data_IF_131387775325
#
_entry.id   IF_131387775325
#
_cell.length_a   1.000
_cell.length_b   1.000
_cell.length_c   1.000
_cell.angle_alpha   90.00
_cell.angle_beta   90.00
_cell.angle_gamma   90.00
#
_symmetry.space_group_name_H-M   'P 1'
#
loop_
_entity.id
_entity.type
_entity.pdbx_description
1 polymer ?
#
# COMPACT_ATOMS: atom_id res chain seq x y z
N UNK A 1 10.64 -18.59 0.71
CA UNK A 1 11.12 -18.20 1.94
C UNK A 1 9.65 -17.88 2.75
N UNK A 2 9.30 -19.00 3.78
CA UNK A 2 8.42 -18.06 4.93
C UNK A 2 9.07 -17.52 5.87
N UNK A 3 8.92 -16.18 5.64
CA UNK A 3 9.50 -15.76 7.20
C UNK A 3 8.50 -15.26 7.89
N UNK A 4 8.95 -16.23 8.64
CA UNK A 4 8.10 -15.94 10.29
C UNK A 4 8.88 -15.55 11.51
N UNK A 5 8.47 -14.15 11.32
CA UNK A 5 9.15 -13.59 12.66
C UNK A 5 8.07 -13.72 14.33
N UNK A 6 8.83 -14.84 15.09
CA UNK A 6 8.24 -14.75 16.28
C UNK A 6 9.13 -14.09 17.18
N UNK A 7 9.02 -12.75 17.70
CA UNK A 7 9.25 -12.63 18.55
C UNK A 7 8.25 -13.11 19.78
N UNK A 8 9.44 -13.43 20.85
CA UNK A 8 9.11 -14.21 21.75
C UNK A 8 9.02 -12.99 23.21
N UNK A 9 7.66 -13.41 24.39
CA UNK A 9 7.13 -12.67 25.72
C UNK A 9 7.21 -11.26 24.92
N UNK A 10 6.11 -11.15 25.01
CA UNK A 10 4.95 -9.61 25.02
C UNK A 10 3.58 -10.00 24.86
N UNK A 11 2.69 -9.70 25.14
CA UNK A 11 1.30 -9.79 25.20
C UNK A 11 0.60 -9.59 23.94
N UNK A 12 1.04 -10.12 22.90
CA UNK A 12 0.34 -9.73 21.89
C UNK A 12 -0.41 -10.75 21.16
N UNK A 13 -1.55 -10.14 21.15
CA UNK A 13 -2.80 -10.25 20.51
C UNK A 13 -2.38 -9.37 19.18
N UNK A 14 -2.61 -9.22 18.04
CA UNK A 14 -2.84 -10.85 17.41
C UNK A 14 -2.29 -11.55 15.99
N UNK A 15 -2.79 -12.62 15.85
CA UNK A 15 -2.21 -13.55 14.37
C UNK A 15 -2.26 -12.68 13.29
N UNK A 16 -1.55 -12.29 12.41
CA UNK A 16 -2.11 -12.15 10.48
C UNK A 16 -0.84 -12.69 9.48
N UNK A 17 -1.76 -13.01 8.73
CA UNK A 17 -0.71 -14.28 7.78
C UNK A 17 -1.39 -13.20 6.39
N UNK A 18 0.35 -12.47 6.30
CA UNK A 18 0.32 -11.71 4.52
C UNK A 18 0.54 -12.69 3.58
N UNK A 19 0.43 -14.05 2.65
CA UNK A 19 0.78 -14.73 1.67
C UNK A 19 0.08 -13.80 0.65
N UNK A 20 1.68 -13.65 -0.33
CA UNK A 20 1.40 -13.18 -1.60
C UNK A 20 1.69 -13.87 -2.47
N UNK A 21 0.87 -14.70 -3.48
CA UNK A 21 -0.43 -15.07 -3.12
C UNK A 21 -0.69 -16.51 -3.56
N UNK A 22 -1.53 -17.08 -2.42
CA UNK A 22 -1.71 -18.45 -2.75
C UNK A 22 -2.35 -19.02 -3.99
N UNK A 23 -1.56 -20.11 -4.77
CA UNK A 23 -1.87 -20.78 -5.72
C UNK A 23 -1.11 -19.70 -7.05
N UNK A 24 -0.33 -18.39 -6.55
CA UNK A 24 0.43 -18.07 -7.56
C UNK A 24 1.22 -16.70 -7.77
N UNK A 25 1.16 -15.84 -8.66
CA UNK A 25 1.54 -14.52 -8.89
C UNK A 25 1.94 -13.93 -7.75
N UNK A 26 3.03 -14.67 -7.17
CA UNK A 26 3.78 -13.85 -6.12
C UNK A 26 5.19 -13.47 -6.75
N UNK A 27 5.87 -12.95 -5.96
CA UNK A 27 7.38 -12.07 -6.91
C UNK A 27 8.24 -13.06 -7.36
N UNK A 28 7.70 -14.43 -6.85
CA UNK A 28 8.67 -15.47 -7.70
C UNK A 28 7.81 -15.74 -9.02
N UNK A 29 6.86 -15.66 -9.33
CA UNK A 29 6.13 -16.23 -10.50
C UNK A 29 6.65 -16.35 -12.12
N UNK A 30 7.84 -15.73 -11.71
CA UNK A 30 9.02 -16.41 -13.30
C UNK A 30 10.07 -17.48 -12.81
N UNK A 31 9.91 -17.90 -11.59
CA UNK A 31 10.70 -18.93 -10.78
C UNK A 31 9.34 -19.88 -11.13
N UNK A 32 8.58 -20.03 -10.26
CA UNK A 32 7.89 -20.83 -10.03
C UNK A 32 6.27 -20.62 -10.53
N UNK A 33 5.62 -21.33 -11.30
CA UNK A 33 4.64 -21.52 -12.31
C UNK A 33 3.76 -21.21 -10.64
N UNK A 34 2.57 -20.67 -11.54
CA UNK A 34 0.86 -20.95 -10.60
C UNK A 34 0.52 -22.52 -10.75
N UNK A 35 0.97 -23.57 -11.87
CA UNK A 35 0.48 -24.66 -11.93
C UNK A 35 1.41 -25.53 -10.96
N UNK A 36 2.86 -25.11 -10.56
CA UNK A 36 3.27 -25.66 -9.87
C UNK A 36 2.96 -25.42 -8.10
N UNK A 37 2.04 -24.19 -7.95
CA UNK A 37 1.49 -23.93 -6.94
C UNK A 37 -0.30 -23.95 -6.66
N UNK A 38 -0.45 -24.90 -7.44
CA UNK A 38 -1.98 -25.73 -7.66
C UNK A 38 -2.48 -26.38 -6.54
N UNK A 39 -1.45 -26.90 -5.49
CA UNK A 39 -2.04 -27.14 -4.03
C UNK A 39 -1.99 -26.55 -3.21
N UNK A 40 -1.43 -24.97 -3.43
CA UNK A 40 -1.89 -24.02 -2.17
C UNK A 40 -2.74 -23.76 -1.99
N UNK A 41 -3.87 -24.03 -3.28
CA UNK A 41 -5.46 -23.16 -3.66
C UNK A 41 -6.13 -23.81 -2.52
N UNK A 42 -5.59 -25.44 -2.36
CA UNK A 42 -6.80 -26.29 -1.62
C UNK A 42 -6.46 -26.19 -0.38
N UNK A 43 -4.74 -26.25 0.17
CA UNK A 43 -4.49 -26.55 1.29
C UNK A 43 -4.18 -25.19 2.11
N UNK A 44 -4.32 -23.85 1.24
CA UNK A 44 -4.49 -22.96 2.23
C UNK A 44 -5.59 -22.53 3.29
N UNK A 45 -6.92 -23.17 2.93
CA UNK A 45 -7.94 -22.96 4.17
C UNK A 45 -7.85 -24.15 5.22
N UNK A 46 -7.07 -25.13 4.76
CA UNK A 46 -6.45 -26.12 5.68
C UNK A 46 -5.61 -25.62 6.54
N UNK A 47 -4.38 -25.03 6.24
CA UNK A 47 -3.61 -24.19 6.78
C UNK A 47 -3.99 -22.88 7.66
N UNK A 48 -5.20 -22.19 7.44
CA UNK A 48 -5.79 -21.38 8.00
C UNK A 48 -6.63 -21.96 9.81
N UNK A 49 -7.20 -23.12 9.07
CA UNK A 49 -7.73 -24.11 10.14
C UNK A 49 -6.73 -24.72 11.14
N UNK A 50 -5.87 -25.21 10.82
CA UNK A 50 -4.93 -25.71 11.74
C UNK A 50 -4.22 -24.44 12.59
N UNK A 51 -4.29 -23.19 12.15
CA UNK A 51 -3.83 -22.09 12.96
C UNK A 51 -4.98 -21.84 13.70
N UNK A 52 -5.87 -21.35 13.74
CA UNK A 52 -7.20 -21.71 14.58
C UNK A 52 -7.43 -22.67 15.40
N UNK A 53 -7.15 -24.00 15.11
CA UNK A 53 -7.38 -24.97 16.10
C UNK A 53 -5.58 -25.11 16.89
N UNK A 54 -4.76 -24.36 16.65
CA UNK A 54 -3.53 -24.02 17.51
C UNK A 54 -3.65 -23.16 18.46
N UNK A 55 -4.18 -21.74 18.04
CA UNK A 55 -4.44 -20.23 18.70
C UNK A 55 -6.06 -20.24 19.38
N UNK A 56 -6.75 -21.05 19.17
CA UNK A 56 -8.21 -21.09 20.03
C UNK A 56 -8.77 -19.66 19.70
N UNK A 57 -9.89 -19.69 19.74
CA UNK A 57 -11.16 -18.85 19.71
C UNK A 57 -10.88 -17.12 20.50
N UNK A 58 -10.26 -17.10 21.28
CA UNK A 58 -9.97 -16.05 22.30
C UNK A 58 -8.32 -15.11 21.57
N UNK A 59 -7.91 -16.22 20.49
CA UNK A 59 -7.16 -15.15 19.97
C UNK A 59 -7.36 -14.76 18.09
N UNK A 60 -7.24 -13.81 17.54
CA UNK A 60 -7.75 -13.04 17.10
C UNK A 60 -6.60 -13.84 15.50
N UNK A 61 -7.00 -14.35 14.89
CA UNK A 61 -6.41 -14.35 13.36
C UNK A 61 -7.15 -13.82 12.19
N UNK A 62 -6.04 -12.76 11.72
CA UNK A 62 -5.89 -12.80 10.07
C UNK A 62 -5.68 -13.10 9.18
N UNK A 63 -5.76 -12.43 7.60
CA UNK A 63 -5.29 -12.52 6.54
C UNK A 63 -5.33 -11.36 5.93
N UNK A 64 -4.18 -11.00 5.15
CA UNK A 64 -4.42 -9.77 4.29
C UNK A 64 -4.02 -10.78 2.46
N UNK A 65 -5.18 -10.21 1.95
CA UNK A 65 -5.68 -9.93 0.71
C UNK A 65 -5.71 -9.60 -0.10
N UNK A 66 -5.49 -9.96 -1.64
CA UNK A 66 -5.06 -9.38 -3.16
C UNK A 66 -6.15 -7.83 -3.20
N UNK A 67 -6.11 -7.16 -3.81
CA UNK A 67 -7.11 -6.07 -4.62
C UNK A 67 -7.31 -6.63 -6.12
N UNK A 68 -6.06 -7.26 -6.34
CA UNK A 68 -6.86 -7.39 -7.90
C UNK A 68 -7.08 -9.11 -8.03
N UNK A 69 -8.21 -9.04 -8.96
CA UNK A 69 -9.07 -10.30 -9.46
C UNK A 69 -8.55 -11.35 -9.69
N UNK A 70 -7.19 -11.07 -10.30
CA UNK A 70 -6.27 -11.55 -10.84
C UNK A 70 -5.14 -12.37 -9.94
N UNK A 71 -4.92 -11.76 -8.51
CA UNK A 71 -4.50 -12.93 -7.85
C UNK A 71 -5.51 -13.06 -6.59
N UNK A 72 -6.45 -13.16 -7.29
CA UNK A 72 -7.34 -13.91 -5.92
C UNK A 72 -7.77 -15.52 -6.16
N UNK A 73 -6.57 -16.19 -6.52
CA UNK A 73 -6.47 -17.51 -6.82
C UNK A 73 -7.19 -18.56 -6.22
N UNK A 74 -7.03 -18.70 -4.96
CA UNK A 74 -7.13 -19.61 -3.99
C UNK A 74 -8.80 -19.41 -3.28
N UNK A 75 -8.66 -17.61 -3.73
CA UNK A 75 -10.07 -16.85 -2.97
C UNK A 75 -11.36 -17.57 -4.15
N UNK A 76 -12.04 -19.01 -3.90
CA UNK A 76 -12.87 -19.22 -4.80
C UNK A 76 -14.12 -19.31 -4.16
N UNK A 77 -15.82 -19.16 -4.59
CA UNK A 77 -16.69 -19.61 -3.93
C UNK A 77 -16.71 -20.79 -3.42
N UNK A 78 -15.68 -21.89 -3.14
CA UNK A 78 -15.68 -23.50 -2.87
C UNK A 78 -14.65 -23.44 -1.62
N UNK A 79 -13.77 -22.49 -1.92
CA UNK A 79 -12.55 -22.12 -0.71
C UNK A 79 -12.85 -21.59 0.15
N UNK A 80 -13.69 -20.23 -0.22
CA UNK A 80 -14.22 -19.34 0.27
C UNK A 80 -14.64 -19.13 1.88
N UNK A 81 -15.35 -19.89 1.65
CA UNK A 81 -16.20 -20.44 3.29
C UNK A 81 -15.67 -21.30 3.81
N UNK A 82 -14.55 -22.28 3.92
CA UNK A 82 -13.99 -22.28 4.72
C UNK A 82 -12.46 -21.71 5.18
N UNK A 83 -11.88 -20.61 4.81
CA UNK A 83 -11.27 -19.51 4.43
C UNK A 83 -11.88 -18.10 5.86
N UNK A 84 -13.32 -18.22 5.18
CA UNK A 84 -14.02 -17.19 6.49
C UNK A 84 -14.33 -17.51 7.60
N UNK A 85 -14.72 -18.72 8.19
CA UNK A 85 -14.68 -19.81 8.99
C UNK A 85 -13.32 -19.54 9.76
N UNK A 86 -12.44 -19.53 9.47
CA UNK A 86 -11.15 -19.43 10.10
C UNK A 86 -10.79 -18.14 10.63
N UNK A 87 -11.06 -17.45 10.52
CA UNK A 87 -10.86 -15.79 10.78
C UNK A 87 -11.92 -14.72 11.16
N UNK A 88 -11.31 -13.86 12.20
CA UNK A 88 -12.24 -13.43 13.22
C UNK A 88 -12.51 -12.12 13.11
N UNK A 89 -12.22 -10.86 12.25
CA UNK A 89 -12.74 -9.68 12.42
C UNK A 89 -12.60 -8.74 13.66
N UNK A 90 -13.27 -7.68 14.02
CA UNK A 90 -12.70 -6.69 13.27
C UNK A 90 -12.51 -5.63 14.40
N UNK A 91 -12.28 -4.02 13.66
CA UNK A 91 -12.22 -2.57 14.01
C UNK A 91 -11.04 -2.00 14.81
N UNK A 92 -10.43 -1.16 14.65
CA UNK A 92 -10.12 -0.05 15.38
C UNK A 92 -11.02 0.67 16.74
N UNK A 93 -10.41 0.06 18.38
CA UNK A 93 -10.88 0.99 18.79
C UNK A 93 -10.20 2.33 19.06
N UNK A 94 -10.01 3.73 17.88
CA UNK A 94 -9.78 5.02 18.72
C UNK A 94 -10.28 5.31 19.60
N UNK A 95 -10.10 5.73 21.01
CA UNK A 95 -10.56 6.03 21.57
C UNK A 95 -10.77 7.14 22.35
N UNK A 96 -12.09 7.46 22.43
CA UNK A 96 -12.37 9.11 22.04
C UNK A 96 -12.20 9.30 23.43
N UNK A 97 -10.94 9.53 23.97
CA UNK A 97 -10.49 10.60 24.96
C UNK A 97 -9.17 11.51 24.75
N UNK A 98 -9.95 13.15 24.81
CA UNK A 98 -8.95 14.28 24.78
C UNK A 98 -8.01 13.95 26.01
N UNK A 99 -7.06 13.71 26.24
CA UNK A 99 -6.06 13.56 27.48
C UNK A 99 -5.17 12.65 27.81
N UNK A 100 -3.73 13.27 27.17
CA UNK A 100 -2.54 12.19 28.08
C UNK A 100 -2.51 11.46 27.50
N UNK A 101 -2.54 10.18 26.72
CA UNK A 101 -2.18 8.77 25.80
C UNK A 101 -0.82 9.46 24.83
N UNK A 102 0.31 8.59 25.29
CA UNK A 102 1.28 8.76 24.07
C UNK A 102 0.80 8.14 22.89
N UNK A 103 1.68 8.64 21.71
CA UNK A 103 1.47 8.63 20.52
C UNK A 103 1.74 6.82 20.28
N UNK A 104 2.15 6.54 21.16
CA UNK A 104 2.46 4.87 21.06
C UNK A 104 0.99 3.91 21.27
N UNK A 105 0.67 4.25 22.15
CA UNK A 105 -1.10 3.68 22.55
C UNK A 105 -2.36 3.84 21.87
N UNK A 106 -2.03 4.64 20.92
CA UNK A 106 -2.82 4.76 19.82
C UNK A 106 -2.89 3.56 18.56
N UNK A 107 -2.31 2.60 18.93
CA UNK A 107 -2.23 1.69 17.87
C UNK A 107 -1.89 0.29 18.53
N UNK A 108 -1.99 -0.63 17.07
CA UNK A 108 -2.08 -2.11 17.30
C UNK A 108 -3.98 -2.86 17.37
N UNK A 109 -4.86 -2.80 16.74
CA UNK A 109 -5.39 -3.54 15.82
C UNK A 109 -5.86 -3.36 15.06
N UNK A 110 -5.41 -4.49 13.58
CA UNK A 110 -6.38 -4.14 12.15
C UNK A 110 -6.12 -4.92 11.58
N UNK A 111 -7.42 -6.11 11.52
CA UNK A 111 -7.64 -7.57 11.44
C UNK A 111 -8.84 -7.73 10.58
N UNK A 112 -8.22 -8.26 9.36
CA UNK A 112 -8.31 -9.26 8.03
C UNK A 112 -8.27 -7.72 6.93
N UNK A 113 -7.48 -7.68 5.90
CA UNK A 113 -6.84 -6.59 5.29
C UNK A 113 -7.27 -6.82 3.62
N UNK A 114 -7.77 -6.07 2.95
CA UNK A 114 -7.91 -6.48 1.57
C UNK A 114 -7.02 -5.13 1.27
N UNK A 115 -6.08 -5.64 0.77
CA UNK A 115 -5.25 -4.52 -0.20
C UNK A 115 -5.49 -4.04 -1.69
N UNK A 116 -7.19 -3.10 -1.11
CA UNK A 116 -7.59 -2.33 -2.07
C UNK A 116 -6.78 -0.87 -2.48
N UNK A 117 -5.40 -1.07 -2.41
CA UNK A 117 -4.16 -0.81 -3.25
C UNK A 117 -3.21 -1.07 -4.02
N UNK A 118 -2.41 -0.76 -4.96
CA UNK A 118 -1.96 -1.56 -5.74
C UNK A 118 -2.52 -2.14 -6.86
N UNK A 119 -3.48 -1.22 -7.26
CA UNK A 119 -4.40 -2.44 -8.29
C UNK A 119 -3.97 -2.32 -9.91
N UNK A 120 -3.19 -0.93 -10.00
CA UNK A 120 -1.68 -1.26 -10.66
C UNK A 120 -0.37 -1.85 -10.33
N UNK A 121 0.19 -1.97 -10.78
CA UNK A 121 1.62 -2.93 -10.43
C UNK A 121 2.77 -2.70 -11.49
N UNK A 122 3.86 -3.41 -11.53
CA UNK A 122 5.17 -3.22 -12.52
C UNK A 122 4.41 -3.95 -13.78
N UNK A 123 3.71 -4.49 -13.62
CA UNK A 123 3.38 -5.68 -14.78
C UNK A 123 2.34 -5.67 -15.54
N UNK A 124 1.46 -4.62 -15.40
CA UNK A 124 0.55 -3.69 -16.20
C UNK A 124 1.40 -3.00 -17.21
N UNK A 125 0.42 -3.10 -18.54
CA UNK A 125 1.12 -2.13 -19.73
C UNK A 125 0.60 -0.64 -19.99
N UNK A 126 -0.32 -0.51 -19.17
CA UNK A 126 -0.95 1.01 -19.29
C UNK A 126 -1.76 1.76 -17.61
N UNK A 127 -1.31 2.53 -18.17
CA UNK A 127 -1.96 3.83 -17.08
C UNK A 127 -3.31 3.33 -16.21
N UNK A 128 -3.12 3.31 -14.87
CA UNK A 128 -4.60 3.01 -14.11
C UNK A 128 -4.13 3.67 -12.48
N UNK A 129 -5.45 3.77 -11.59
CA UNK A 129 -4.99 4.26 -9.96
C UNK A 129 -4.80 2.99 -9.61
N UNK A 130 -3.67 3.40 -8.66
CA UNK A 130 -3.23 2.51 -7.97
C UNK A 130 -4.13 2.23 -6.87
N UNK A 131 -5.11 3.05 -6.39
CA UNK A 131 -6.32 2.90 -5.16
C UNK A 131 -7.69 3.49 -5.90
N UNK A 132 -8.13 3.57 -7.05
CA UNK A 132 -9.39 4.16 -7.72
C UNK A 132 -10.66 3.71 -6.43
N UNK A 133 -11.16 4.98 -6.04
CA UNK A 133 -13.02 4.37 -5.38
C UNK A 133 -13.87 3.07 -6.09
N UNK A 134 -13.48 3.38 -7.43
CA UNK A 134 -14.60 1.84 -8.38
C UNK A 134 -13.61 0.39 -8.22
N UNK A 135 -12.47 0.87 -8.08
CA UNK A 135 -11.83 -0.10 -8.22
C UNK A 135 -11.39 -0.91 -6.99
N UNK A 136 -11.89 -0.35 -5.86
CA UNK A 136 -11.72 -0.66 -4.62
C UNK A 136 -13.11 -0.97 -4.15
N UNK A 137 -13.98 -0.50 -4.79
CA UNK A 137 -15.54 -1.18 -4.92
C UNK A 137 -15.94 -2.31 -5.58
N UNK A 138 -15.06 -2.76 -6.91
CA UNK A 138 -14.90 -3.74 -7.39
C UNK A 138 -14.89 -4.75 -6.68
N UNK A 139 -13.08 -4.65 -6.11
CA UNK A 139 -12.45 -5.57 -5.21
C UNK A 139 -13.26 -6.18 -3.77
N UNK A 140 -14.21 -5.00 -3.34
CA UNK A 140 -15.07 -5.41 -2.32
C UNK A 140 -16.16 -6.10 -2.51
N UNK A 141 -16.61 -5.95 -3.70
CA UNK A 141 -17.69 -6.93 -4.42
C UNK A 141 -16.76 -8.20 -5.00
N UNK A 142 -16.00 -8.66 -5.12
CA UNK A 142 -15.33 -10.13 -5.48
C UNK A 142 -15.25 -10.63 -4.52
N UNK A 143 -15.10 -9.94 -3.03
CA UNK A 143 -14.83 -11.01 -1.89
C UNK A 143 -16.80 -11.20 -1.30
N UNK A 144 -17.81 -10.37 -1.80
CA UNK A 144 -18.84 -10.49 -1.17
C UNK A 144 -19.28 -12.13 -2.09
N UNK A 145 -19.14 -11.84 -3.57
CA UNK A 145 -19.50 -13.01 -4.47
C UNK A 145 -19.07 -14.16 -3.84
N UNK A 146 -17.68 -14.57 -3.02
CA UNK A 146 -17.06 -15.23 -2.73
C UNK A 146 -17.68 -15.39 -1.11
N UNK A 147 -18.48 -14.81 -0.45
CA UNK A 147 -19.57 -15.50 0.36
C UNK A 147 -18.67 -14.37 1.83
N UNK A 148 -17.43 -13.52 1.49
CA UNK A 148 -17.00 -12.83 2.79
C UNK A 148 -17.94 -12.36 3.36
N UNK A 149 -18.28 -12.34 5.04
CA UNK A 149 -19.61 -11.21 5.43
C UNK A 149 -18.93 -10.22 5.57
N UNK A 150 -19.78 -8.98 5.01
CA UNK A 150 -18.85 -7.68 4.81
C UNK A 150 -18.51 -6.88 5.98
N UNK A 151 -18.74 -7.54 6.96
CA UNK A 151 -18.49 -6.82 8.57
C UNK A 151 -16.93 -7.85 8.89
N UNK A 152 -16.87 -8.80 7.99
CA UNK A 152 -15.26 -9.29 8.03
C UNK A 152 -14.47 -8.35 7.36
N UNK A 153 -14.86 -7.17 6.70
CA UNK A 153 -13.98 -6.84 5.60
C UNK A 153 -13.69 -5.91 6.23
N UNK A 154 -11.63 -5.31 6.36
CA UNK A 154 -11.94 -3.90 6.38
C UNK A 154 -11.08 -3.11 4.60
N UNK A 155 -11.13 -1.87 4.53
CA UNK A 155 -11.28 -1.63 3.41
C UNK A 155 -9.50 -0.95 3.45
N UNK A 156 -8.83 -1.03 2.86
CA UNK A 156 -7.39 -0.77 2.52
C UNK A 156 -7.71 0.62 2.21
N UNK A 157 -6.36 1.47 2.56
CA UNK A 157 -5.90 2.95 2.18
C UNK A 157 -4.54 2.83 2.01
N UNK A 158 -4.02 3.40 1.00
CA UNK A 158 -2.85 3.63 0.47
C UNK A 158 -2.08 5.43 1.42
N UNK A 159 -1.31 5.19 2.38
CA UNK A 159 -0.24 6.50 2.48
C UNK A 159 0.87 6.68 1.65
N UNK A 160 0.80 6.51 0.86
CA UNK A 160 1.57 6.31 -0.16
C UNK A 160 1.07 6.57 -1.95
N UNK A 161 1.79 7.91 -2.47
CA UNK A 161 1.57 7.70 -4.27
C UNK A 161 2.31 6.62 -4.85
N UNK A 162 1.95 6.27 -5.86
CA UNK A 162 2.54 5.31 -6.70
C UNK A 162 3.00 6.40 -8.01
N UNK A 163 4.53 5.89 -8.69
CA UNK A 163 4.57 6.12 -10.25
C UNK A 163 4.99 5.44 -11.26
N UNK A 164 4.58 5.84 -12.69
CA UNK A 164 4.90 4.34 -13.64
C UNK A 164 5.47 5.20 -15.34
N UNK A 165 6.37 5.12 -15.45
CA UNK A 165 7.26 5.73 -16.65
C UNK A 165 6.57 5.22 -17.61
N UNK A 166 6.33 6.48 -18.72
CA UNK A 166 5.10 6.57 -19.52
C UNK A 166 5.97 5.73 -20.87
N UNK A 167 5.42 5.08 -21.90
CA UNK A 167 6.29 4.95 -22.80
C UNK A 167 6.35 6.41 -24.09
N UNK A 168 7.59 6.15 -24.18
CA UNK A 168 7.98 7.94 -24.79
C UNK A 168 7.70 7.84 -26.10
N UNK A 169 7.48 6.74 -26.68
CA UNK A 169 6.44 6.71 -28.08
C UNK A 169 4.92 7.36 -27.60
N UNK A 170 4.12 6.92 -27.02
CA UNK A 170 2.72 6.83 -26.58
C UNK A 170 2.71 8.76 -26.14
N UNK A 171 1.75 9.33 -27.40
CA UNK A 171 1.12 10.62 -26.67
C UNK A 171 -0.07 11.08 -25.81
N UNK A 172 0.69 10.41 -24.21
CA UNK A 172 -0.14 10.67 -22.79
C UNK A 172 -0.47 11.87 -22.50
N UNK A 173 -1.50 12.21 -22.43
CA UNK A 173 -1.66 13.83 -22.29
C UNK A 173 -2.52 13.67 -20.40
N UNK A 174 -2.95 14.94 -19.70
CA UNK A 174 -3.42 14.89 -18.54
C UNK A 174 -4.80 14.44 -19.07
N UNK A 175 -5.49 14.70 -20.47
CA UNK A 175 -6.77 14.31 -20.37
C UNK A 175 -7.41 13.73 -20.58
N UNK A 176 -6.17 12.35 -20.84
CA UNK A 176 -6.89 10.52 -20.38
C UNK A 176 -6.17 9.75 -19.56
N UNK A 177 -5.78 10.09 -18.45
CA UNK A 177 -4.82 9.68 -17.41
C UNK A 177 -4.64 8.39 -17.56
N UNK A 178 -5.99 7.55 -17.77
CA UNK A 178 -6.40 6.03 -17.39
C UNK A 178 -6.30 5.60 -19.30
N UNK A 179 -5.62 4.48 -19.10
CA UNK A 179 -4.92 3.24 -20.33
C UNK A 179 -3.75 3.96 -21.12
N UNK A 180 -3.12 4.85 -20.51
CA UNK A 180 -1.59 5.40 -21.75
C UNK A 180 -0.65 4.00 -21.34
N UNK A 181 -0.07 4.07 -22.55
CA UNK A 181 0.79 3.16 -22.44
C UNK A 181 1.93 3.52 -21.51
N UNK A 182 2.17 2.69 -20.73
CA UNK A 182 3.58 2.53 -19.46
C UNK A 182 5.04 1.56 -20.00
N UNK A 183 6.13 1.88 -19.72
CA UNK A 183 7.35 0.86 -20.12
C UNK A 183 7.22 -0.23 -19.01
N UNK A 184 7.43 -1.35 -19.11
CA UNK A 184 7.46 -2.73 -18.94
C UNK A 184 8.19 -1.95 -17.56
N UNK A 185 8.00 -2.79 -16.36
CA UNK A 185 8.67 -2.85 -14.92
C UNK A 185 9.19 -3.77 -14.35
N UNK A 186 9.62 -4.96 -15.21
CA UNK A 186 10.20 -6.39 -14.56
C UNK A 186 11.13 -6.44 -16.38
N UNK A 187 12.42 -6.80 -15.80
CA UNK A 187 13.19 -7.63 -17.10
C UNK A 187 12.75 -9.17 -17.49
N UNK A 188 12.80 -9.34 -18.39
CA UNK A 188 12.74 -10.80 -18.50
C UNK A 188 12.86 -12.38 -16.97
N UNK A 189 13.85 -12.02 -16.61
CA UNK A 189 13.99 -13.06 -14.97
C UNK A 189 12.72 -11.92 -14.17
N UNK A 190 12.62 -11.21 -14.09
CA UNK A 190 11.49 -10.94 -13.12
C UNK A 190 12.02 -9.72 -12.10
N UNK A 191 13.21 -9.80 -12.36
CA UNK A 191 14.11 -8.26 -11.47
C UNK A 191 13.00 -7.55 -11.98
N UNK A 192 13.21 -6.36 -10.70
CA UNK A 192 12.38 -4.54 -11.55
C UNK A 192 13.61 -3.83 -12.24
N UNK A 193 12.89 -3.29 -12.77
CA UNK A 193 13.41 -2.42 -14.19
C UNK A 193 13.65 -1.42 -13.93
N UNK A 194 13.07 -0.33 -12.92
CA UNK A 194 13.09 0.60 -12.11
C UNK A 194 12.16 1.65 -12.42
N UNK A 195 11.55 1.50 -13.55
CA UNK A 195 9.99 2.65 -14.32
C UNK A 195 8.97 2.47 -13.98
N UNK A 196 8.86 2.34 -12.27
CA UNK A 196 7.91 1.95 -11.62
C UNK A 196 8.15 2.28 -10.07
N UNK A 197 7.73 2.78 -9.16
CA UNK A 197 7.67 2.90 -7.79
C UNK A 197 6.66 3.82 -7.26
N UNK A 198 6.90 3.68 -5.75
CA UNK A 198 6.67 4.52 -4.67
C UNK A 198 7.29 5.71 -4.19
N UNK A 199 6.40 6.78 -3.61
CA UNK A 199 7.09 7.74 -2.89
C UNK A 199 5.83 7.98 -1.52
N UNK A 200 6.40 8.28 -0.77
CA UNK A 200 5.80 8.42 0.90
C UNK A 200 5.11 9.88 1.31
N UNK A 201 3.96 10.10 1.68
CA UNK A 201 4.00 11.45 2.42
C UNK A 201 5.00 12.22 3.61
N UNK A 202 6.00 11.52 3.54
CA UNK A 202 7.07 11.59 4.77
C UNK A 202 7.56 12.95 4.33
N UNK A 203 8.23 13.56 5.66
CA UNK A 203 8.80 15.03 5.48
C UNK A 203 10.10 15.09 4.03
N UNK A 204 10.51 14.19 4.47
CA UNK A 204 11.65 14.19 3.62
C UNK A 204 11.86 13.81 2.30
N UNK A 205 10.52 13.59 1.95
CA UNK A 205 10.17 12.93 0.30
C UNK A 205 9.31 14.47 0.18
N UNK A 206 8.25 14.78 0.69
CA UNK A 206 7.53 15.92 0.50
C UNK A 206 8.04 17.49 0.65
N UNK A 207 8.84 18.32 1.38
CA UNK A 207 9.47 19.10 1.78
C UNK A 207 10.29 19.65 0.57
N UNK A 208 10.49 21.19 0.25
CA UNK A 208 11.56 21.57 -0.23
C UNK A 208 12.81 21.28 0.24
N UNK A 209 13.57 20.76 -0.67
CA UNK A 209 14.97 19.94 -0.09
C UNK A 209 15.89 21.39 0.32
N UNK A 210 15.96 21.02 1.90
CA UNK A 210 16.97 22.15 2.85
C UNK A 210 18.14 22.28 1.93
N UNK A 211 19.08 23.13 2.16
CA UNK A 211 20.31 23.21 1.31
C UNK A 211 21.17 22.69 2.27
N UNK A 212 22.03 21.91 2.18
CA UNK A 212 22.77 20.62 2.62
C UNK A 212 24.17 21.90 3.47
N UNK A 213 24.46 21.23 4.60
CA UNK A 213 25.05 21.94 5.62
C UNK A 213 26.57 21.88 5.24
N UNK A 214 26.97 20.79 4.61
CA UNK A 214 28.46 20.38 4.27
C UNK A 214 28.22 19.53 3.13
N UNK A 215 29.80 18.99 2.69
CA UNK A 215 29.93 17.20 2.57
C UNK A 215 30.11 16.62 4.03
N UNK A 216 29.40 15.49 3.71
CA UNK A 216 28.94 14.48 4.30
C UNK A 216 30.33 13.85 5.38
N UNK A 217 30.60 13.67 6.71
CA UNK A 217 31.46 13.15 7.07
C UNK A 217 31.44 11.67 7.39
N UNK A 218 30.38 11.17 6.78
CA UNK A 218 30.53 9.75 7.42
C UNK A 218 29.98 8.91 6.15
N UNK A 219 29.82 9.57 5.06
CA UNK A 219 28.90 8.51 4.00
C UNK A 219 27.73 8.73 4.15
N UNK A 220 26.90 9.41 4.98
CA UNK A 220 25.59 9.66 5.58
C UNK A 220 24.84 10.74 4.42
N UNK A 221 23.84 10.84 4.06
CA UNK A 221 23.12 12.19 3.45
C UNK A 221 21.45 12.41 3.36
N UNK A 222 21.70 13.38 2.67
CA UNK A 222 20.08 13.61 2.61
C UNK A 222 19.01 14.54 3.64
N UNK A 223 18.01 14.56 3.70
CA UNK A 223 17.50 15.88 4.63
C UNK A 223 17.10 15.45 5.81
N UNK A 224 17.30 14.31 5.76
CA UNK A 224 17.42 13.70 7.58
C UNK A 224 19.39 13.59 8.45
N UNK A 225 19.80 13.99 7.36
CA UNK A 225 21.86 13.49 7.59
C UNK A 225 22.05 15.42 7.67
N UNK A 226 20.86 16.38 6.43
CA UNK A 226 21.73 17.76 6.27
C UNK A 226 22.80 17.32 5.34
N UNK A 227 23.25 16.57 5.27
CA UNK A 227 24.79 16.48 4.67
C UNK A 227 24.60 15.87 2.90
N UNK A 228 25.45 16.59 1.89
CA UNK A 228 25.60 16.01 0.78
C UNK A 228 26.62 14.97 0.41
N UNK A 229 26.73 14.24 -0.66
CA UNK A 229 27.74 13.21 -0.79
C UNK A 229 29.08 14.36 -1.43
N UNK A 230 29.72 14.16 -1.76
CA UNK A 230 30.92 14.27 -2.43
C UNK A 230 30.91 14.08 -3.50
N UNK A 231 31.74 15.25 -4.38
CA UNK A 231 31.14 15.58 -6.14
C UNK A 231 31.87 14.21 -6.57
N UNK A 232 30.45 13.86 -7.69
CA UNK A 232 30.59 12.55 -8.26
C UNK A 232 29.65 11.87 -7.59
N UNK A 233 29.36 11.63 -6.44
CA UNK A 233 28.66 10.82 -5.82
C UNK A 233 26.97 10.98 -5.52
N UNK A 234 26.57 9.73 -5.77
CA UNK A 234 24.72 9.68 -5.66
C UNK A 234 24.49 9.66 -3.65
N UNK A 235 23.51 10.72 -3.60
CA UNK A 235 22.80 10.48 -3.07
C UNK A 235 21.62 9.53 -2.40
N UNK A 236 21.58 8.31 -2.00
CA UNK A 236 20.42 7.34 -2.01
C UNK A 236 19.23 7.69 -1.26
N UNK A 237 18.06 6.87 -2.07
CA UNK A 237 16.67 7.07 -0.84
C UNK A 237 17.01 6.66 0.80
N UNK A 238 17.97 5.81 1.09
CA UNK A 238 18.30 5.25 2.21
C UNK A 238 19.13 6.24 2.82
N UNK A 239 19.70 7.46 2.23
CA UNK A 239 20.09 8.30 3.28
C UNK A 239 21.66 8.41 2.90
N UNK A 240 22.52 7.25 2.34
CA UNK A 240 23.72 6.62 2.03
C UNK A 240 24.15 7.63 0.82
N UNK A 241 25.52 7.35 0.79
CA UNK A 241 26.70 8.10 -0.20
C UNK A 241 26.89 6.85 -1.02
N UNK A 242 26.99 6.48 -2.28
CA UNK A 242 27.66 6.14 -3.31
C UNK A 242 27.69 6.23 -4.66
N UNK A 243 27.92 5.06 -5.85
CA UNK A 243 28.02 5.13 -6.90
C UNK A 243 27.43 4.09 -7.59
N UNK A 244 26.40 3.65 -7.06
CA UNK A 244 26.11 1.89 -7.66
C UNK A 244 24.43 2.50 -8.36
N UNK A 245 23.92 2.09 -9.08
CA UNK A 245 22.45 2.67 -9.64
C UNK A 245 21.53 2.30 -8.51
N UNK A 246 21.76 1.32 -7.49
CA UNK A 246 20.70 1.67 -6.41
C UNK A 246 20.83 3.08 -5.78
N UNK A 247 22.28 3.72 -5.58
CA UNK A 247 22.38 5.33 -5.23
C UNK A 247 21.85 6.29 -6.28
N UNK A 248 22.17 5.76 -7.52
CA UNK A 248 22.12 6.98 -8.55
C UNK A 248 20.93 7.10 -9.22
N UNK A 249 20.08 6.20 -9.41
CA UNK A 249 18.49 5.67 -9.62
C UNK A 249 17.55 6.45 -9.46
N UNK A 250 16.48 5.15 -8.86
CA UNK A 250 15.38 5.29 -8.41
C UNK A 250 15.53 5.64 -6.99
N UNK A 251 14.89 7.02 -6.61
CA UNK A 251 15.20 7.95 -5.48
C UNK A 251 16.23 8.30 -5.11
N UNK A 252 16.87 8.29 -5.88
CA UNK A 252 18.48 9.45 -5.79
C UNK A 252 17.87 11.10 -5.72
N UNK A 253 18.72 11.49 -4.31
CA UNK A 253 18.12 12.86 -3.66
C UNK A 253 19.12 13.74 -4.72
N UNK A 254 18.66 14.55 -5.47
CA UNK A 254 19.32 15.44 -6.57
C UNK A 254 20.02 16.69 -6.04
N UNK A 255 19.53 17.13 -4.84
CA UNK A 255 20.02 18.30 -3.82
C UNK A 255 21.14 17.79 -2.83
N UNK A 256 21.88 16.24 -2.84
CA UNK A 256 22.39 15.93 -1.60
C UNK A 256 23.16 15.37 -2.69
N UNK A 257 23.24 14.98 -4.02
CA UNK A 257 24.35 14.26 -4.78
C UNK A 257 23.93 14.21 -5.91
N UNK A 258 24.95 13.43 -6.78
CA UNK A 258 24.55 13.33 -8.06
C UNK A 258 23.50 12.35 -8.66
N UNK A 259 22.45 12.56 -9.60
CA UNK A 259 21.32 11.45 -9.78
C UNK A 259 21.38 11.20 -11.70
N UNK A 260 21.47 10.14 -11.80
CA UNK A 260 21.79 9.82 -13.23
C UNK A 260 19.94 9.26 -13.59
N UNK A 261 19.05 9.10 -12.33
CA UNK A 261 18.06 8.26 -13.10
C UNK A 261 17.07 9.96 -13.00
N UNK A 262 15.44 9.44 -13.45
CA UNK A 262 14.93 10.75 -13.15
C UNK A 262 14.56 11.63 -12.20
N UNK A 263 14.15 12.76 -11.83
CA UNK A 263 13.93 13.21 -10.72
C UNK A 263 12.57 13.41 -10.31
N UNK A 264 12.84 12.07 -9.45
CA UNK A 264 11.10 11.67 -9.00
C UNK A 264 10.42 12.65 -7.69
N UNK A 265 11.58 13.00 -6.99
CA UNK A 265 11.09 13.89 -6.02
C UNK A 265 10.27 15.37 -6.86
N UNK A 266 11.18 15.83 -7.63
CA UNK A 266 10.72 17.07 -7.92
C UNK A 266 9.28 16.48 -8.90
N UNK A 267 9.27 15.67 -9.30
CA UNK A 267 8.23 15.18 -9.78
C UNK A 267 6.95 15.26 -8.80
N UNK A 268 7.11 14.79 -7.92
CA UNK A 268 5.98 14.26 -7.12
C UNK A 268 5.96 15.58 -6.04
N UNK A 269 6.82 16.79 -6.14
CA UNK A 269 6.54 18.03 -5.91
C UNK A 269 5.37 18.88 -6.51
N UNK A 270 6.21 18.42 -8.06
CA UNK A 270 5.44 19.09 -9.55
C UNK A 270 3.42 18.53 -9.26
N UNK A 271 3.47 17.20 -9.09
CA UNK A 271 2.09 16.19 -9.11
C UNK A 271 1.07 16.37 -7.72
N UNK A 272 1.58 16.36 -6.58
CA UNK A 272 1.22 16.81 -4.86
C UNK A 272 0.70 18.81 -5.57
N UNK A 273 1.56 19.50 -6.00
CA UNK A 273 0.80 21.05 -6.53
C UNK A 273 -0.47 21.11 -7.38
N UNK A 274 -0.18 20.26 -8.69
CA UNK A 274 -0.75 20.33 -9.91
C UNK A 274 -1.51 19.48 -10.51
N UNK A 275 -2.10 18.68 -9.41
CA UNK A 275 -2.57 17.17 -9.46
C UNK A 275 -4.28 17.20 -9.92
N UNK A 276 -4.46 16.02 -10.36
CA UNK A 276 -5.91 16.46 -11.26
C UNK A 276 -6.64 15.26 -10.55
N UNK A 277 -8.25 15.23 -10.07
CA UNK A 277 -9.00 14.16 -9.72
C UNK A 277 -9.99 13.37 -10.88
N UNK A 278 -9.40 12.32 -11.22
CA UNK A 278 -10.26 11.62 -12.10
C UNK A 278 -11.84 11.11 -11.29
N UNK A 279 -13.04 11.86 -11.69
CA UNK A 279 -14.42 12.10 -10.77
C UNK A 279 -14.74 10.64 -11.33
N UNK A 280 -14.51 10.09 -12.45
CA UNK A 280 -15.21 8.76 -12.84
C UNK A 280 -15.02 7.47 -12.04
N UNK A 281 -13.55 7.38 -11.95
CA UNK A 281 -12.75 6.22 -11.70
C UNK A 281 -12.42 6.63 -10.05
N UNK A 282 -12.48 7.59 -9.71
CA UNK A 282 -12.30 8.42 -8.19
C UNK A 282 -10.91 7.93 -7.81
N UNK A 283 -9.93 8.76 -8.12
CA UNK A 283 -8.19 8.72 -8.58
C UNK A 283 -8.05 10.02 -8.67
N UNK A 284 -6.41 10.32 -7.74
CA UNK A 284 -6.08 11.46 -8.27
C UNK A 284 -4.82 11.00 -9.02
N UNK A 285 -4.40 11.90 -9.58
CA UNK A 285 -3.49 11.49 -10.76
C UNK A 285 -2.32 12.46 -10.93
N UNK A 286 -0.93 12.74 -11.96
CA UNK A 286 -0.79 13.86 -12.70
C UNK A 286 0.02 13.38 -13.51
N UNK A 287 -0.01 14.30 -14.74
CA UNK A 287 1.22 13.60 -15.69
C UNK A 287 2.42 14.34 -15.71
N UNK A 288 3.55 14.28 -15.34
CA UNK A 288 4.41 14.86 -15.65
C UNK A 288 5.09 14.84 -16.88
N UNK A 289 4.83 15.73 -17.82
CA UNK A 289 5.49 15.33 -19.27
C UNK A 289 6.71 15.78 -19.62
N UNK A 290 7.69 16.61 -18.21
CA UNK A 290 9.03 16.19 -18.71
C UNK A 290 9.48 15.17 -17.90
N UNK A 291 9.23 14.45 -16.92
CA UNK A 291 9.74 13.49 -16.44
C UNK A 291 9.65 12.31 -16.75
N UNK A 292 8.41 12.02 -17.70
CA UNK A 292 7.69 11.21 -18.35
C UNK A 292 7.11 10.05 -17.28
N UNK A 293 6.43 10.57 -16.34
CA UNK A 293 6.39 9.75 -15.24
C UNK A 293 4.86 10.14 -15.14
N UNK A 294 3.46 9.18 -15.41
CA UNK A 294 2.48 9.02 -14.73
C UNK A 294 2.37 8.65 -12.87
N UNK A 295 1.48 9.46 -12.45
CA UNK A 295 1.08 9.55 -11.10
C UNK A 295 0.22 9.10 -10.29
N UNK A 296 -0.31 8.34 -9.37
CA UNK A 296 -1.19 8.08 -8.52
C UNK A 296 -1.22 8.43 -7.17
N UNK A 297 -2.31 8.43 -6.50
CA UNK A 297 -1.84 8.68 -5.46
C UNK A 297 -3.77 8.47 -4.53
N UNK A 298 -3.61 8.32 -3.13
CA UNK A 298 -4.65 8.93 -2.29
C UNK A 298 -5.07 10.41 -1.99
N UNK A 299 -6.57 11.08 -1.85
CA UNK A 299 -6.08 11.59 -1.19
C UNK A 299 -7.22 11.98 -0.18
N UNK A 300 -7.80 12.95 0.87
CA UNK A 300 -8.50 13.03 1.61
C UNK A 300 -9.74 12.84 1.70
N UNK A 301 -10.19 13.65 0.48
CA UNK A 301 -11.27 14.07 0.00
C UNK A 301 -11.92 12.43 -1.11
N UNK A 302 -10.92 11.71 -1.54
CA UNK A 302 -11.33 10.23 -2.09
C UNK A 302 -11.06 9.24 -0.80
N UNK A 303 -10.77 9.46 0.36
CA UNK A 303 -10.42 8.90 1.59
C UNK A 303 -12.34 8.98 1.77
N UNK A 304 -12.47 10.31 2.25
CA UNK A 304 -13.97 10.34 2.47
C UNK A 304 -14.90 10.26 1.69
N UNK A 305 -14.88 10.11 0.53
CA UNK A 305 -15.80 8.96 -1.01
C UNK A 305 -15.85 7.80 -0.83
N UNK A 306 -14.56 6.90 -0.29
CA UNK A 306 -14.83 5.56 -0.21
C UNK A 306 -15.06 5.21 1.20
N UNK A 307 -15.33 5.90 2.38
CA UNK A 307 -16.48 6.02 3.39
C UNK A 307 -18.15 6.13 3.23
N UNK A 308 -18.14 6.60 2.10
CA UNK A 308 -19.40 7.15 2.08
C UNK A 308 -19.74 5.93 1.43
N UNK A 309 -18.82 5.91 -0.18
CA UNK A 309 -19.58 4.88 -0.97
C UNK A 309 -19.51 3.66 -1.36
N UNK A 310 -18.11 2.97 -0.13
CA UNK A 310 -17.84 1.37 -0.08
C UNK A 310 -18.32 1.08 1.34
N UNK A 311 -17.09 1.91 2.11
CA UNK A 311 -17.36 1.24 3.62
C UNK A 311 -18.50 1.57 4.36
N UNK A 312 -19.15 2.84 4.52
CA UNK A 312 -20.95 2.72 4.88
C UNK A 312 -21.70 2.47 3.71
N UNK A 313 -21.65 2.30 2.80
CA UNK A 313 -22.51 1.55 2.20
C UNK A 313 -22.74 0.10 1.68
N UNK A 314 -21.50 -0.50 1.66
CA UNK A 314 -21.54 -2.32 1.75
C UNK A 314 -21.29 -2.35 3.29
N UNK A 315 -21.56 -1.48 4.46
CA UNK A 315 -21.62 -1.97 5.80
C UNK A 315 -20.12 -3.22 6.22
N UNK A 316 -19.16 -2.63 5.71
CA UNK A 316 -17.92 -3.24 5.98
C UNK A 316 -17.46 -2.83 7.28
N UNK A 317 -16.90 -4.02 8.03
CA UNK A 317 -15.93 -4.06 9.42
C UNK A 317 -15.64 -2.95 9.74
N UNK A 318 -14.77 -2.08 8.74
CA UNK A 318 -13.79 -1.27 9.24
C UNK A 318 -12.79 -0.73 8.07
N UNK A 319 -11.95 -0.41 8.38
CA UNK A 319 -10.66 0.02 7.51
C UNK A 319 -9.23 0.04 7.88
N UNK A 320 -8.11 0.02 6.91
CA UNK A 320 -7.08 -0.61 7.58
C UNK A 320 -6.19 0.87 6.26
N UNK A 321 -4.90 0.83 7.04
CA UNK A 321 -3.49 1.95 5.70
C UNK A 321 -2.42 1.43 6.07
N UNK A 322 -1.68 1.33 4.59
CA UNK A 322 -0.48 1.21 4.72
C UNK A 322 0.51 2.10 4.47
N UNK A 323 1.33 2.80 4.78
CA UNK A 323 1.88 2.48 6.16
C UNK A 323 1.59 3.69 6.51
N UNK A 324 1.20 3.28 8.59
CA UNK A 324 1.05 4.53 9.54
C UNK A 324 2.28 5.34 9.27
N UNK A 325 3.50 5.22 9.50
CA UNK A 325 4.79 6.42 9.37
C UNK A 325 5.03 6.46 8.10
N UNK A 326 3.81 6.42 7.00
CA UNK A 326 4.33 7.13 5.49
C UNK A 326 3.31 8.14 5.58
N UNK A 327 2.83 8.86 5.91
CA UNK A 327 1.84 10.14 5.90
C UNK A 327 2.25 11.09 7.08
N UNK A 328 4.02 10.78 7.90
CA UNK A 328 4.11 11.96 9.13
C UNK A 328 4.83 13.25 8.56
N UNK A 329 3.83 13.86 7.50
CA UNK A 329 4.57 15.29 7.09
C UNK A 329 3.41 15.91 7.29
N UNK A 330 2.02 15.88 7.21
CA UNK A 330 1.08 16.41 7.74
C UNK A 330 -0.03 15.61 9.03
N UNK A 331 0.01 14.25 9.33
CA UNK A 331 -0.63 13.18 9.24
C UNK A 331 -2.56 13.37 8.63
N UNK A 332 -2.50 14.06 7.46
CA UNK A 332 -3.90 13.95 6.76
C UNK A 332 -4.77 12.85 6.63
N UNK A 333 -3.74 12.10 6.13
CA UNK A 333 -4.75 10.94 5.74
C UNK A 333 -5.12 10.29 6.63
N UNK A 334 -4.26 9.84 7.85
CA UNK A 334 -4.71 9.65 9.37
C UNK A 334 -6.13 10.52 9.79
N UNK A 335 -5.73 11.68 9.70
CA UNK A 335 -7.08 12.23 10.10
C UNK A 335 -8.14 12.35 8.96
N UNK A 336 -8.24 12.02 7.74
CA UNK A 336 -9.07 11.55 7.38
C UNK A 336 -9.86 10.34 7.33
N UNK A 337 -9.07 9.39 7.75
CA UNK A 337 -9.42 7.79 7.85
C UNK A 337 -9.93 8.14 9.79
N UNK A 338 -9.65 8.47 10.87
CA UNK A 338 -10.33 8.87 11.75
C UNK A 338 -11.48 9.20 11.91
N UNK A 339 -11.78 10.54 11.21
CA UNK A 339 -12.83 10.87 11.06
C UNK A 339 -13.91 10.73 9.89
N UNK A 340 -13.52 9.81 9.30
CA UNK A 340 -14.31 8.45 8.53
C UNK A 340 -14.90 7.25 9.12
N UNK A 341 -14.20 7.12 10.37
CA UNK A 341 -14.48 6.04 11.51
C UNK A 341 -15.34 6.84 12.48
N UNK A 342 -15.08 8.12 12.98
CA UNK A 342 -15.63 8.56 13.99
C UNK A 342 -16.90 8.86 13.51
N UNK A 343 -17.65 9.33 12.45
CA UNK A 343 -19.10 9.09 11.25
C UNK A 343 -19.58 8.06 11.21
N UNK A 344 -18.76 7.01 11.11
CA UNK A 344 -19.14 5.72 10.86
C UNK A 344 -19.84 4.41 12.27
N UNK A 345 -21.02 4.51 12.36
CA UNK A 345 -21.20 3.13 13.74
C UNK A 345 -21.33 2.16 13.47
N UNK A 346 -20.93 1.72 12.88
CA UNK A 346 -20.59 0.23 12.38
C UNK A 346 -22.12 -0.76 12.26
N UNK A 347 -21.58 -2.32 12.25
CA UNK A 347 -22.38 -3.15 11.91
C UNK A 347 -22.40 -4.32 13.44
N UNK A 348 -21.68 -2.98 14.44
CA UNK A 348 -21.34 -4.15 16.14
C UNK A 348 -22.71 -4.43 16.40
N UNK A 349 -23.49 -5.48 16.47
CA UNK A 349 -24.83 -5.69 16.89
C UNK A 349 -24.57 -5.89 18.16
N UNK A 350 -24.27 -5.48 20.05
CA UNK A 350 -24.40 -6.14 20.83
C UNK A 350 -23.87 -7.38 21.14
N UNK A 351 -22.54 -7.50 21.31
CA UNK A 351 -21.80 -8.52 21.46
C UNK A 351 -20.06 -8.14 21.97
N UNK A 352 -20.29 -8.36 23.56
CA UNK A 352 -19.24 -8.38 24.29
C UNK A 352 -17.97 -7.48 23.67
N UNK A 353 -17.63 -6.46 24.75
CA UNK A 353 -16.23 -6.43 24.90
C UNK A 353 -15.06 -6.73 25.70
N UNK A 354 -14.38 -7.41 24.44
CA UNK A 354 -13.23 -8.53 24.83
C UNK A 354 -12.38 -6.98 26.35
N UNK A 355 -11.80 -7.98 27.51
CA UNK A 355 -10.91 -7.17 27.52
C UNK A 355 -9.61 -7.42 27.96
#
# INVERSE_FOLDING_TARGET
MVSMVLYGILLFTPFNIDWEYPGGNGLDYKETSNSAKKSEIDNFPLFLKEIRNAIGTEKQLSIAVPGRKSDMIAYTPENGPAIWESVDFVNVLFSNKPSALTSFERMLTVLFKIMTYDLINRRDNVTAHHTSVKGCLETVQNYLDVKLPPEKINLGFAFYAKYFTLDPKANCTSEKPVGCPIVHGEFENGTDAGTSGSVTFEVAQISPPRAPVGVSPNATCGPLNEFRCEDGFCCSSAGYCGETPQHCNSGCQPNYGKCDGVDTGGSFRRARTNGMTDREQGGRYYVDEQAKLFWTWETTDLIARKFEQIVCAKKLGGVMAWGLGLDTYDWSHLEAVEKGMEGYKGTAGNKTSYR
#
